data_IF_036266592565
#
_entry.id   IF_036266592565
#
_cell.length_a   1.000
_cell.length_b   1.000
_cell.length_c   1.000
_cell.angle_alpha   90.00
_cell.angle_beta   90.00
_cell.angle_gamma   90.00
#
_symmetry.space_group_name_H-M   'P 1'
#
loop_
_entity.id
_entity.type
_entity.pdbx_description
1 polymer ?
#
# COMPACT_ATOMS: atom_id res chain seq x y z
N UNK A 1 -16.18 -19.13 -0.54
CA UNK A 1 -14.89 -19.12 0.67
C UNK A 1 -15.35 -17.87 1.28
N UNK A 2 -15.46 -17.62 2.55
CA UNK A 2 -16.10 -16.65 3.57
C UNK A 2 -15.26 -15.35 3.03
N UNK A 3 -15.75 -14.19 2.86
CA UNK A 3 -14.95 -12.91 2.45
C UNK A 3 -14.91 -12.56 3.90
N UNK A 4 -15.32 -12.49 4.72
CA UNK A 4 -15.01 -12.61 6.53
C UNK A 4 -13.47 -12.93 6.85
N UNK A 5 -12.61 -13.31 6.31
CA UNK A 5 -10.93 -13.47 6.58
C UNK A 5 -10.60 -12.09 7.10
N UNK A 6 -11.35 -12.16 8.42
CA UNK A 6 -10.96 -10.80 9.42
C UNK A 6 -9.69 -10.34 9.29
N UNK A 7 -8.96 -9.33 9.04
CA UNK A 7 -7.67 -9.06 9.23
C UNK A 7 -7.32 -8.72 10.43
N UNK A 8 -6.84 -9.90 11.06
CA UNK A 8 -6.28 -9.76 12.55
C UNK A 8 -4.97 -8.97 12.82
N UNK A 9 -4.64 -7.30 13.15
CA UNK A 9 -3.22 -7.72 12.92
C UNK A 9 -2.59 -7.97 14.53
N UNK A 10 -1.72 -8.66 14.55
CA UNK A 10 -1.34 -9.17 15.90
C UNK A 10 -0.80 -7.88 16.54
N UNK A 11 -1.64 -6.94 17.63
CA UNK A 11 -1.00 -5.84 18.06
C UNK A 11 -0.27 -6.77 19.30
N UNK A 12 0.76 -7.35 19.47
CA UNK A 12 1.13 -7.91 20.84
C UNK A 12 2.70 -7.51 20.42
N UNK A 13 3.48 -6.36 20.30
CA UNK A 13 4.77 -6.21 21.08
C UNK A 13 4.19 -4.40 21.74
N UNK A 14 4.25 -4.26 23.11
CA UNK A 14 4.42 -3.18 23.27
C UNK A 14 5.54 -2.66 22.73
N UNK A 15 6.38 -1.79 21.81
CA UNK A 15 7.34 -0.81 21.69
C UNK A 15 6.86 0.17 23.46
N UNK A 16 8.12 -0.08 23.54
CA UNK A 16 8.10 1.25 25.08
C UNK A 16 7.93 2.57 24.36
N UNK A 17 6.77 2.43 23.98
CA UNK A 17 6.12 3.96 23.65
C UNK A 17 6.22 4.73 24.57
N UNK A 18 7.05 6.14 24.95
CA UNK A 18 6.71 7.15 25.85
C UNK A 18 5.61 7.28 26.67
N UNK A 19 5.69 7.95 27.59
CA UNK A 19 4.26 8.34 28.54
C UNK A 19 3.51 8.72 27.45
N UNK A 20 2.16 8.76 27.41
CA UNK A 20 0.76 9.10 26.69
C UNK A 20 1.12 10.59 26.44
N UNK A 21 1.80 11.59 27.39
CA UNK A 21 1.75 12.76 27.70
C UNK A 21 2.70 13.59 26.39
N UNK A 22 3.52 12.60 25.50
CA UNK A 22 4.49 12.82 25.61
C UNK A 22 4.24 13.26 23.39
N UNK A 23 4.61 14.30 22.67
CA UNK A 23 3.80 14.63 21.85
C UNK A 23 4.79 13.82 20.82
N UNK A 24 3.93 13.55 19.65
CA UNK A 24 4.21 12.36 18.94
C UNK A 24 4.45 13.26 16.90
N UNK A 25 5.54 13.28 16.88
CA UNK A 25 5.73 14.02 15.43
C UNK A 25 5.63 13.14 14.26
N UNK A 26 4.43 13.22 13.12
CA UNK A 26 4.43 12.74 11.72
C UNK A 26 4.51 13.27 11.07
N UNK A 27 5.85 13.04 10.22
CA UNK A 27 6.53 13.47 8.43
C UNK A 27 5.00 13.66 7.43
N UNK A 28 4.89 14.02 6.97
CA UNK A 28 3.67 13.55 5.92
C UNK A 28 2.59 13.27 5.97
N UNK A 29 1.57 13.90 5.52
CA UNK A 29 0.04 13.34 5.51
C UNK A 29 -0.64 12.61 4.13
N UNK A 30 0.84 11.67 3.76
CA UNK A 30 0.54 10.93 2.88
C UNK A 30 -0.77 9.61 3.68
N UNK A 31 -1.04 8.61 3.03
CA UNK A 31 -1.70 7.39 3.46
C UNK A 31 -1.46 6.45 4.49
N UNK A 32 -0.48 6.64 4.75
CA UNK A 32 0.76 6.11 5.51
C UNK A 32 0.32 6.60 6.95
N UNK A 33 1.23 8.02 6.69
CA UNK A 33 0.91 8.69 7.52
C UNK A 33 -0.12 9.00 8.71
N UNK A 34 -1.09 9.36 7.63
CA UNK A 34 -2.70 10.00 8.01
C UNK A 34 -3.34 8.72 9.16
N UNK A 35 -2.74 7.42 8.47
CA UNK A 35 -2.97 6.00 9.48
C UNK A 35 -2.67 5.99 10.70
N UNK A 36 -1.45 6.20 10.69
CA UNK A 36 -0.67 6.25 11.75
C UNK A 36 -1.28 7.33 12.86
N UNK A 37 -1.05 8.16 12.32
CA UNK A 37 -1.70 9.42 13.10
C UNK A 37 -2.86 9.21 14.01
N UNK A 38 -4.20 8.50 12.83
CA UNK A 38 -5.05 8.30 13.43
C UNK A 38 -5.14 7.32 14.66
N UNK A 39 -4.09 6.44 14.33
CA UNK A 39 -4.48 5.19 15.58
C UNK A 39 -3.96 6.01 16.57
N UNK A 40 -2.45 6.38 16.74
CA UNK A 40 -1.86 7.25 17.79
C UNK A 40 -2.69 8.14 18.46
N UNK A 41 -3.17 9.25 17.93
CA UNK A 41 -4.32 10.10 18.41
C UNK A 41 -5.91 9.35 19.04
N UNK A 42 -6.12 8.26 18.45
CA UNK A 42 -7.17 7.22 18.98
C UNK A 42 -6.93 6.98 20.46
N UNK A 43 -5.18 6.60 20.37
CA UNK A 43 -4.78 5.83 21.81
C UNK A 43 -4.11 6.54 22.70
N UNK A 44 -4.67 8.25 22.63
CA UNK A 44 -4.29 9.24 23.58
C UNK A 44 -3.02 10.12 23.45
N UNK A 45 -2.32 9.82 22.37
CA UNK A 45 -1.18 10.73 22.10
C UNK A 45 -1.65 11.99 21.61
N UNK A 46 -0.80 12.37 21.98
CA UNK A 46 -0.46 14.01 21.26
C UNK A 46 -0.02 13.78 19.62
N UNK A 47 -0.97 14.43 19.02
CA UNK A 47 -0.11 14.06 17.28
C UNK A 47 -0.17 15.28 16.34
N UNK A 48 1.02 15.70 16.08
CA UNK A 48 0.85 17.06 15.11
C UNK A 48 1.64 16.12 13.82
N UNK A 49 0.88 16.12 12.84
CA UNK A 49 1.49 16.12 11.52
C UNK A 49 1.86 17.50 10.33
N UNK A 50 3.36 17.36 9.75
CA UNK A 50 3.74 18.20 9.37
C UNK A 50 4.02 17.50 7.60
N UNK A 51 2.91 18.30 6.45
CA UNK A 51 2.97 17.99 5.47
C UNK A 51 3.24 18.86 4.80
N UNK A 52 4.44 18.77 3.60
CA UNK A 52 5.16 19.50 2.86
C UNK A 52 3.91 19.88 1.82
N UNK A 53 2.90 19.52 1.17
CA UNK A 53 2.35 19.74 0.30
C UNK A 53 1.17 20.79 0.47
N UNK A 54 0.06 21.54 -0.03
CA UNK A 54 -0.93 22.09 0.55
C UNK A 54 -2.21 21.19 0.88
N UNK A 55 -2.13 19.72 0.43
CA UNK A 55 -3.41 18.75 0.87
C UNK A 55 -2.86 18.01 1.41
N UNK A 56 -3.74 16.51 2.24
CA UNK A 56 -3.24 15.18 2.65
C UNK A 56 -3.29 14.03 1.00
N UNK A 57 -3.11 13.62 1.98
CA UNK A 57 -3.29 11.90 0.56
C UNK A 57 -1.91 11.57 -0.29
N UNK A 58 -1.26 12.62 -0.31
CA UNK A 58 0.34 11.94 -0.51
C UNK A 58 0.51 12.06 -2.22
N UNK A 59 0.71 10.18 -2.68
CA UNK A 59 0.52 9.93 -3.87
C UNK A 59 -0.99 9.67 -4.13
N UNK A 60 -1.92 9.62 -3.42
CA UNK A 60 -3.35 9.67 -3.40
C UNK A 60 -4.14 10.86 -3.35
N UNK A 61 -3.95 11.89 -4.30
CA UNK A 61 -4.23 13.04 -3.88
C UNK A 61 -5.04 13.62 -6.32
N UNK A 62 -6.10 14.58 -6.03
CA UNK A 62 -6.29 15.29 -7.11
C UNK A 62 -5.66 16.15 -7.43
N UNK A 63 -5.42 16.98 -8.55
CA UNK A 63 -5.58 18.23 -8.90
C UNK A 63 -6.84 18.60 -9.96
N UNK A 64 -6.82 20.22 -9.69
CA UNK A 64 -7.72 20.88 -10.70
C UNK A 64 -7.00 21.34 -11.43
N UNK A 65 -7.56 21.36 -12.61
CA UNK A 65 -7.07 22.33 -14.23
C UNK A 65 -8.07 22.55 -14.61
N UNK A 66 -8.51 23.81 -15.15
CA UNK A 66 -9.26 24.48 -15.60
C UNK A 66 -10.75 24.03 -15.91
N UNK A 67 -10.42 23.64 -14.50
CA UNK A 67 -12.02 23.08 -13.97
C UNK A 67 -12.69 21.33 -14.28
N UNK A 68 -11.31 20.99 -14.58
CA UNK A 68 -11.32 19.48 -14.73
C UNK A 68 -10.32 18.96 -13.60
N UNK A 69 -11.08 17.46 -12.89
CA UNK A 69 -10.06 16.61 -11.77
C UNK A 69 -9.54 15.83 -12.19
N UNK A 70 -8.48 15.43 -12.33
CA UNK A 70 -7.34 14.97 -12.27
C UNK A 70 -6.85 13.83 -10.69
N UNK A 71 -7.04 12.62 -10.96
CA UNK A 71 -6.30 11.69 -10.12
C UNK A 71 -4.36 11.38 -10.34
N UNK A 72 -4.00 12.38 -9.45
CA UNK A 72 -2.33 11.87 -10.22
C UNK A 72 -1.82 10.62 -9.34
N UNK A 73 -2.31 9.79 -9.06
CA UNK A 73 -1.79 8.39 -8.64
C UNK A 73 -2.64 7.34 -8.90
N UNK A 74 -2.89 5.64 -8.35
CA UNK A 74 -3.93 5.46 -8.37
C UNK A 74 -5.18 5.66 -8.69
N UNK A 75 -5.76 5.45 -9.76
CA UNK A 75 -7.49 5.61 -10.29
C UNK A 75 -8.23 4.97 -9.39
N UNK A 76 -8.11 3.68 -8.92
CA UNK A 76 -8.56 2.36 -8.42
C UNK A 76 -8.26 2.32 -7.25
N UNK A 77 -9.32 1.80 -5.85
CA UNK A 77 -8.82 1.24 -5.09
C UNK A 77 -9.21 -0.29 -4.67
N UNK A 78 -8.13 -0.85 -4.03
CA UNK A 78 -8.32 -2.14 -3.74
C UNK A 78 -8.20 -2.60 -2.40
N UNK A 79 -8.43 -3.77 -1.96
CA UNK A 79 -8.48 -4.01 -0.52
C UNK A 79 -9.35 -2.71 0.36
N UNK A 80 -10.73 -2.36 -0.03
CA UNK A 80 -11.73 -1.09 1.00
C UNK A 80 -11.74 -2.06 2.13
N UNK A 81 -11.30 -2.96 2.61
CA UNK A 81 -11.64 -3.72 3.76
C UNK A 81 -10.07 -3.08 4.69
N UNK A 82 -9.19 -2.61 4.24
CA UNK A 82 -7.68 -1.96 5.22
C UNK A 82 -8.08 -0.67 5.55
N UNK A 83 -9.08 -0.16 5.05
CA UNK A 83 -9.68 1.11 5.49
C UNK A 83 -10.74 1.22 6.45
N UNK A 84 -11.51 0.48 5.78
CA UNK A 84 -13.34 0.37 6.85
C UNK A 84 -12.49 -0.50 8.08
N UNK A 85 -11.49 -1.27 8.65
CA UNK A 85 -10.74 -1.56 9.87
C UNK A 85 -10.38 -0.14 10.26
N UNK A 86 -9.51 0.77 9.87
CA UNK A 86 -8.68 1.86 10.44
C UNK A 86 -10.22 2.73 11.05
N UNK A 87 -11.56 2.99 9.96
CA UNK A 87 -12.28 3.77 10.28
C UNK A 87 -12.93 3.32 11.57
N UNK A 88 -12.97 2.05 11.52
CA UNK A 88 -14.12 1.23 12.49
C UNK A 88 -13.45 1.36 13.97
N UNK A 89 -12.35 1.11 13.67
CA UNK A 89 -11.22 1.04 14.80
C UNK A 89 -10.78 2.47 15.52
N UNK A 90 -11.20 3.42 14.53
CA UNK A 90 -11.22 5.20 15.08
C UNK A 90 -12.53 5.51 15.60
N UNK A 91 -13.87 4.52 15.35
CA UNK A 91 -15.13 4.85 15.86
C UNK A 91 -15.99 5.51 14.90
N UNK A 92 -15.69 5.48 14.05
CA UNK A 92 -16.88 5.53 12.45
C UNK A 92 -17.09 4.33 11.67
N UNK A 93 -17.95 4.17 10.79
CA UNK A 93 -17.74 3.58 9.14
C UNK A 93 -17.66 3.81 8.12
N UNK A 94 -16.79 3.44 7.36
CA UNK A 94 -16.14 4.44 6.24
C UNK A 94 -17.46 4.91 5.28
N UNK A 95 -18.16 3.97 5.25
CA UNK A 95 -19.35 4.19 4.47
C UNK A 95 -20.04 5.33 4.39
N UNK A 96 -20.19 5.96 5.55
CA UNK A 96 -20.71 7.58 6.03
C UNK A 96 -19.77 8.12 5.92
N UNK A 97 -18.92 8.09 5.56
CA UNK A 97 -18.00 9.10 5.25
C UNK A 97 -17.42 9.04 3.84
N UNK A 98 -17.56 8.20 3.28
CA UNK A 98 -16.84 8.30 2.00
C UNK A 98 -18.02 7.17 1.25
N UNK A 99 -18.01 7.35 -0.16
CA UNK A 99 -18.45 6.59 -0.98
C UNK A 99 -17.59 5.50 -1.81
N UNK A 100 -17.47 4.30 -1.91
CA UNK A 100 -16.88 3.19 -2.37
C UNK A 100 -17.86 2.36 -3.18
N UNK A 101 -17.52 2.16 -4.62
CA UNK A 101 -18.89 1.64 -5.15
C UNK A 101 -17.63 0.61 -5.96
N UNK A 102 -18.09 -0.73 -5.96
CA UNK A 102 -17.21 -1.98 -7.06
C UNK A 102 -17.87 -1.11 -8.66
N UNK A 103 -16.03 -1.36 -9.21
CA UNK A 103 -16.14 -1.26 -10.82
C UNK A 103 -16.54 -1.93 -11.72
N UNK A 104 -17.41 -2.31 -12.60
CA UNK A 104 -17.70 -3.46 -13.49
C UNK A 104 -18.18 -2.94 -14.99
N UNK A 105 -17.58 -3.30 -15.67
CA UNK A 105 -16.28 -4.59 -15.42
C UNK A 105 -15.25 -3.55 -15.07
N UNK A 106 -14.32 -4.26 -14.16
CA UNK A 106 -13.06 -3.88 -13.74
C UNK A 106 -12.01 -3.34 -14.79
N UNK A 107 -11.89 -3.98 -15.36
CA UNK A 107 -10.69 -4.02 -16.71
C UNK A 107 -11.05 -4.23 -18.18
N UNK A 108 -10.93 -3.54 -18.79
CA UNK A 108 -11.43 -3.60 -20.44
C UNK A 108 -10.02 -3.47 -21.25
N UNK A 109 -9.67 -4.94 -21.88
CA UNK A 109 -8.21 -4.77 -22.80
C UNK A 109 -8.45 -4.93 -24.35
N UNK A 110 -7.43 -3.93 -24.81
CA UNK A 110 -7.80 -3.95 -26.07
C UNK A 110 -6.62 -4.59 -26.72
N UNK A 111 -6.42 -5.12 -27.63
CA UNK A 111 -4.54 -6.18 -28.21
C UNK A 111 -5.10 -5.50 -29.37
N UNK A 112 -3.57 -5.76 -30.05
CA UNK A 112 -3.16 -5.20 -31.00
C UNK A 112 -3.83 -6.25 -32.52
N UNK A 113 -4.23 -6.98 -32.49
CA UNK A 113 -4.53 -8.38 -33.07
C UNK A 113 -5.76 -7.54 -33.12
N UNK A 114 -6.94 -6.89 -32.66
CA UNK A 114 -8.31 -6.53 -32.29
C UNK A 114 -8.60 -7.07 -31.12
N UNK A 115 -8.04 -8.48 -30.88
CA UNK A 115 -8.71 -9.04 -29.44
C UNK A 115 -9.28 -8.18 -28.61
N UNK A 116 -10.35 -8.69 -27.55
CA UNK A 116 -10.75 -7.71 -26.45
C UNK A 116 -10.95 -8.58 -25.79
N UNK A 117 -10.40 -8.59 -23.93
CA UNK A 117 -10.88 -9.41 -23.25
C UNK A 117 -11.50 -7.72 -21.74
N UNK A 118 -12.88 -7.85 -21.76
CA UNK A 118 -13.38 -7.66 -20.57
C UNK A 118 -13.50 -8.45 -19.25
N UNK A 119 -13.00 -8.14 -17.97
CA UNK A 119 -12.48 -8.53 -16.83
C UNK A 119 -13.43 -8.03 -15.96
N UNK A 120 -14.29 -9.10 -15.16
CA UNK A 120 -15.53 -8.38 -13.93
C UNK A 120 -14.76 -8.37 -12.88
N UNK A 121 -15.61 -7.69 -12.25
CA UNK A 121 -14.82 -7.34 -11.16
C UNK A 121 -15.12 -8.51 -9.98
N UNK A 122 -13.66 -8.87 -8.90
CA UNK A 122 -14.24 -9.91 -7.81
C UNK A 122 -14.97 -11.14 -7.81
N UNK A 123 -14.52 -11.92 -9.66
CA UNK A 123 -15.17 -12.68 -9.70
C UNK A 123 -14.03 -13.84 -10.28
N UNK A 124 -13.65 -14.82 -9.69
CA UNK A 124 -12.41 -15.73 -10.15
C UNK A 124 -13.06 -16.71 -11.33
N UNK A 125 -14.41 -16.81 -11.29
CA UNK A 125 -15.36 -18.24 -12.20
C UNK A 125 -15.60 -17.13 -13.58
N UNK A 126 -15.91 -15.69 -13.08
CA UNK A 126 -16.10 -14.97 -15.07
C UNK A 126 -15.17 -14.43 -14.91
N UNK A 127 -13.83 -14.13 -14.45
CA UNK A 127 -12.57 -14.23 -14.96
C UNK A 127 -11.81 -15.28 -15.48
N UNK A 128 -12.30 -16.65 -15.25
CA UNK A 128 -11.77 -17.84 -16.04
C UNK A 128 -12.59 -17.72 -17.14
N UNK A 129 -13.82 -17.61 -17.62
CA UNK A 129 -15.22 -17.76 -18.15
C UNK A 129 -14.83 -16.65 -19.44
N UNK A 130 -14.81 -14.83 -19.38
CA UNK A 130 -13.87 -14.14 -20.10
C UNK A 130 -12.62 -14.85 -20.84
N UNK A 131 -11.68 -15.16 -20.00
CA UNK A 131 -10.43 -16.32 -20.45
C UNK A 131 -10.68 -16.79 -22.11
N UNK A 132 -11.36 -17.67 -21.36
CA UNK A 132 -11.72 -18.61 -22.24
C UNK A 132 -12.62 -18.39 -23.53
N UNK A 133 -13.42 -17.32 -23.19
CA UNK A 133 -14.24 -16.76 -24.36
C UNK A 133 -13.35 -16.04 -24.97
N UNK A 134 -12.39 -15.38 -24.87
CA UNK A 134 -11.33 -14.88 -25.95
C UNK A 134 -9.96 -15.26 -26.05
N UNK A 135 -9.70 -16.21 -25.25
CA UNK A 135 -8.36 -17.37 -25.78
C UNK A 135 -8.25 -18.33 -25.67
N UNK A 136 -9.74 -19.26 -25.53
CA UNK A 136 -9.61 -20.65 -25.33
C UNK A 136 -9.51 -21.19 -24.05
N UNK A 137 -9.81 -22.59 -24.00
CA UNK A 137 -10.20 -23.08 -22.69
C UNK A 137 -8.39 -23.63 -22.04
N UNK A 138 -7.35 -23.64 -23.24
CA UNK A 138 -6.75 -24.00 -22.94
C UNK A 138 -5.72 -22.89 -21.64
N UNK A 139 -5.89 -21.29 -22.29
CA UNK A 139 -5.84 -20.27 -21.93
C UNK A 139 -6.16 -19.74 -20.62
N UNK A 140 -7.54 -20.28 -20.42
CA UNK A 140 -8.48 -20.29 -18.86
C UNK A 140 -7.55 -21.28 -18.12
N UNK A 141 -7.35 -22.51 -18.30
CA UNK A 141 -6.71 -23.62 -17.11
C UNK A 141 -5.65 -23.27 -16.73
N UNK A 142 -4.25 -22.57 -17.95
CA UNK A 142 -3.32 -21.71 -17.51
C UNK A 142 -3.34 -20.67 -16.53
N UNK A 143 -4.48 -19.90 -17.06
CA UNK A 143 -4.58 -18.72 -15.80
C UNK A 143 -4.63 -19.27 -14.43
N UNK A 144 -5.78 -19.71 -14.29
CA UNK A 144 -6.48 -20.94 -13.34
C UNK A 144 -5.28 -21.55 -12.33
N UNK A 145 -4.38 -21.64 -12.81
CA UNK A 145 -3.17 -22.72 -12.33
C UNK A 145 -2.44 -21.61 -11.60
N UNK A 146 -2.20 -20.95 -12.71
CA UNK A 146 -1.19 -19.53 -11.94
C UNK A 146 -1.50 -18.91 -11.18
N UNK A 147 -3.07 -18.30 -10.79
CA UNK A 147 -3.53 -17.69 -9.78
C UNK A 147 -3.67 -18.96 -8.29
N UNK A 148 -4.02 -20.02 -8.47
CA UNK A 148 -3.48 -20.90 -7.39
C UNK A 148 -2.35 -21.22 -6.78
N UNK A 149 -1.18 -20.91 -7.92
CA UNK A 149 0.33 -20.15 -6.95
C UNK A 149 0.02 -19.01 -6.44
N UNK A 150 -0.52 -17.49 -7.14
CA UNK A 150 -0.70 -16.61 -6.62
C UNK A 150 -0.86 -16.76 -5.04
N UNK A 151 -2.25 -17.31 -4.91
CA UNK A 151 -3.07 -17.62 -3.85
C UNK A 151 -1.84 -17.78 -2.44
N UNK A 152 -1.54 -18.79 -3.06
CA UNK A 152 -0.34 -19.41 -2.09
C UNK A 152 0.96 -18.32 -1.91
N UNK A 153 1.41 -17.95 -2.65
CA UNK A 153 2.22 -16.68 -2.58
C UNK A 153 1.62 -15.83 -1.80
N UNK A 154 0.21 -15.08 -1.99
CA UNK A 154 -0.17 -14.44 -0.99
C UNK A 154 -0.42 -14.69 0.40
N UNK A 155 -0.55 -16.08 0.26
CA UNK A 155 -1.19 -16.59 2.05
C UNK A 155 0.53 -16.57 2.92
N UNK A 156 1.45 -16.55 2.03
CA UNK A 156 2.92 -16.66 2.49
C UNK A 156 3.39 -15.61 2.91
N UNK A 157 3.60 -14.55 1.97
CA UNK A 157 3.97 -13.10 1.64
C UNK A 157 2.78 -12.12 2.61
N UNK A 158 1.66 -12.17 2.44
CA UNK A 158 0.69 -11.66 3.37
C UNK A 158 1.16 -11.00 4.75
N UNK A 159 1.65 -11.99 5.51
CA UNK A 159 1.74 -11.65 6.87
C UNK A 159 2.93 -11.26 7.50
N UNK A 160 4.00 -11.50 6.75
CA UNK A 160 5.32 -10.97 7.24
C UNK A 160 5.55 -9.33 6.78
N UNK A 161 4.80 -9.09 5.25
CA UNK A 161 5.63 -8.38 4.54
C UNK A 161 4.40 -7.01 4.58
N UNK A 162 2.75 -7.34 4.31
CA UNK A 162 1.79 -6.82 4.54
C UNK A 162 1.33 -5.87 5.79
N UNK A 163 1.40 -7.21 6.60
CA UNK A 163 0.37 -7.41 8.02
C UNK A 163 1.33 -7.25 9.21
N UNK A 164 2.44 -6.51 8.97
CA UNK A 164 3.38 -7.02 10.32
C UNK A 164 4.40 -6.01 9.67
N UNK A 165 4.96 -5.24 10.84
CA UNK A 165 6.39 -4.81 10.61
C UNK A 165 7.81 -5.49 10.11
N UNK A 166 8.76 -4.73 8.82
CA UNK A 166 9.68 -5.85 8.60
C UNK A 166 10.57 -5.72 9.33
N UNK A 167 10.65 -7.52 10.02
CA UNK A 167 11.77 -7.82 10.85
C UNK A 167 13.00 -7.75 10.13
N UNK A 168 14.13 -7.79 10.95
CA UNK A 168 15.16 -8.54 10.82
C UNK A 168 15.94 -9.40 9.72
N UNK A 169 16.57 -9.65 9.40
CA UNK A 169 17.14 -10.68 7.85
C UNK A 169 17.11 -12.12 9.03
N UNK A 170 17.74 -11.57 10.06
CA UNK A 170 17.74 -12.60 11.20
C UNK A 170 15.94 -13.23 11.92
N UNK A 171 14.84 -12.93 11.99
CA UNK A 171 13.66 -12.57 12.24
C UNK A 171 12.89 -13.68 11.28
N UNK A 172 13.32 -13.29 10.29
CA UNK A 172 12.86 -13.97 8.87
C UNK A 172 13.44 -14.95 8.94
N UNK A 173 14.63 -15.56 8.71
CA UNK A 173 15.49 -16.61 8.89
C UNK A 173 14.53 -17.55 9.59
N UNK A 174 14.62 -17.36 10.95
CA UNK A 174 13.96 -17.94 12.11
C UNK A 174 12.82 -18.77 11.85
N UNK A 175 12.10 -17.93 11.27
CA UNK A 175 10.79 -19.20 10.73
C UNK A 175 11.18 -20.31 10.31
N UNK A 176 9.60 -20.82 10.90
CA UNK A 176 9.67 -22.46 10.95
C UNK A 176 9.49 -23.18 9.68
N UNK A 177 9.23 -22.14 8.87
CA UNK A 177 8.84 -22.27 7.14
C UNK A 177 9.22 -21.62 6.31
N UNK A 178 10.71 -21.28 6.23
CA UNK A 178 11.10 -20.20 5.62
C UNK A 178 11.49 -20.91 4.56
N UNK A 179 11.77 -22.16 4.30
CA UNK A 179 12.29 -22.52 3.16
C UNK A 179 11.21 -22.88 2.19
N UNK A 180 10.34 -23.43 2.48
CA UNK A 180 8.82 -24.16 1.82
C UNK A 180 8.59 -22.75 1.23
N UNK A 181 8.49 -21.37 2.02
CA UNK A 181 7.97 -19.93 1.70
C UNK A 181 8.89 -19.49 0.87
N UNK A 182 10.15 -19.58 0.81
CA UNK A 182 10.93 -18.95 -0.42
C UNK A 182 10.77 -19.77 -1.56
N UNK A 183 10.38 -21.19 -1.42
CA UNK A 183 10.32 -21.90 -2.93
C UNK A 183 8.84 -21.22 -3.55
N UNK A 184 8.31 -20.93 -2.43
CA UNK A 184 6.75 -20.36 -2.95
C UNK A 184 6.99 -19.33 -3.18
N UNK A 185 7.77 -18.32 -2.66
CA UNK A 185 7.75 -17.00 -3.31
C UNK A 185 8.91 -16.81 -4.63
N UNK A 186 9.48 -17.58 -4.34
CA UNK A 186 10.57 -17.97 -5.17
C UNK A 186 11.33 -16.57 -6.16
N UNK A 187 12.26 -16.00 -4.97
CA UNK A 187 12.94 -14.57 -5.02
C UNK A 187 13.78 -14.37 -5.62
N UNK A 188 14.60 -15.35 -6.55
CA UNK A 188 15.24 -15.90 -7.88
C UNK A 188 14.58 -15.69 -8.95
N UNK A 189 13.43 -15.30 -9.49
CA UNK A 189 12.81 -15.62 -10.18
C UNK A 189 12.09 -14.01 -10.82
N UNK A 190 12.24 -14.07 -12.25
CA UNK A 190 11.26 -12.52 -12.38
C UNK A 190 9.79 -13.19 -12.53
N UNK A 191 8.85 -11.92 -12.55
CA UNK A 191 7.59 -12.07 -12.84
C UNK A 191 7.60 -12.73 -14.31
N UNK A 192 8.22 -12.18 -15.41
CA UNK A 192 8.07 -12.83 -17.10
C UNK A 192 8.85 -13.77 -17.16
N UNK A 193 9.25 -14.39 -16.14
CA UNK A 193 9.94 -15.61 -16.41
C UNK A 193 9.42 -16.84 -15.56
N UNK A 194 8.54 -16.67 -14.69
CA UNK A 194 7.36 -17.71 -14.34
C UNK A 194 6.03 -17.82 -15.06
N UNK A 195 6.01 -16.45 -15.81
CA UNK A 195 4.81 -16.34 -16.53
C UNK A 195 5.13 -17.32 -18.01
N UNK A 196 6.47 -16.63 -18.58
CA UNK A 196 6.92 -17.55 -19.83
C UNK A 196 6.64 -19.23 -19.51
N UNK A 197 6.69 -19.55 -18.47
CA UNK A 197 6.84 -21.18 -18.44
C UNK A 197 5.17 -21.56 -18.13
N UNK A 198 4.49 -21.04 -17.80
CA UNK A 198 3.13 -21.14 -17.46
C UNK A 198 1.88 -21.02 -17.94
N UNK A 199 2.22 -19.96 -19.12
CA UNK A 199 0.76 -18.76 -19.91
C UNK A 199 1.50 -19.14 -21.37
N UNK A 200 1.19 -20.09 -22.30
CA UNK A 200 1.42 -20.05 -23.65
C UNK A 200 0.80 -18.97 -24.11
N UNK A 201 -0.31 -18.38 -24.39
CA UNK A 201 -0.78 -17.30 -24.82
C UNK A 201 0.21 -16.05 -24.94
N UNK A 202 0.58 -14.89 -25.50
CA UNK A 202 1.40 -14.30 -25.45
C UNK A 202 0.61 -12.83 -25.24
N UNK A 203 -0.99 -12.77 -25.41
CA UNK A 203 -1.42 -11.73 -25.02
C UNK A 203 -1.43 -11.83 -23.34
N UNK A 204 -1.71 -13.09 -22.61
CA UNK A 204 -1.80 -13.13 -21.32
C UNK A 204 -0.75 -13.06 -20.60
N UNK A 205 0.56 -13.36 -21.13
CA UNK A 205 1.74 -13.11 -20.90
C UNK A 205 1.83 -11.14 -20.71
N UNK A 206 1.64 -10.76 -21.83
CA UNK A 206 1.84 -9.06 -21.95
C UNK A 206 0.80 -8.38 -20.54
N UNK A 207 -0.94 -9.17 -20.80
CA UNK A 207 -1.61 -8.63 -19.60
C UNK A 207 -0.74 -8.71 -18.27
N UNK A 208 -0.29 -9.85 -17.85
CA UNK A 208 0.37 -10.06 -16.69
C UNK A 208 1.74 -9.27 -16.29
N UNK A 209 2.23 -8.95 -17.24
CA UNK A 209 3.65 -7.97 -17.05
C UNK A 209 3.40 -6.93 -16.44
N UNK A 210 2.64 -6.34 -16.98
CA UNK A 210 1.48 -5.07 -16.56
C UNK A 210 1.65 -4.94 -15.56
N UNK A 211 1.44 -5.69 -14.50
CA UNK A 211 1.35 -5.76 -13.07
C UNK A 211 2.91 -5.30 -12.28
N UNK A 212 4.13 -5.51 -13.00
CA UNK A 212 5.44 -5.04 -12.37
C UNK A 212 4.79 -3.45 -12.93
N UNK A 213 4.32 -2.60 -13.58
CA UNK A 213 3.98 -0.95 -13.76
C UNK A 213 3.86 -0.60 -12.40
N UNK A 214 3.10 -1.41 -11.36
CA UNK A 214 2.66 -1.12 -10.10
C UNK A 214 3.50 -1.03 -8.82
N UNK A 215 5.15 -1.22 -9.39
CA UNK A 215 5.77 -1.05 -8.58
C UNK A 215 7.52 0.24 -9.24
N UNK A 216 6.41 0.24 -10.52
CA UNK A 216 7.92 0.97 -11.19
C UNK A 216 8.77 0.05 -12.03
N UNK A 217 8.67 -1.38 -11.52
CA UNK A 217 9.64 -2.11 -12.13
C UNK A 217 9.46 -2.98 -13.61
N UNK A 218 10.90 -3.40 -14.36
CA UNK A 218 10.28 -3.74 -15.50
C UNK A 218 10.28 -5.45 -14.94
N UNK A 219 9.22 -6.22 -15.71
CA UNK A 219 8.81 -7.41 -15.29
C UNK A 219 10.03 -8.45 -15.71
N UNK A 220 11.58 -8.09 -16.44
CA UNK A 220 12.51 -9.31 -16.18
C UNK A 220 13.49 -9.34 -15.46
N UNK A 221 12.98 -8.29 -14.99
CA UNK A 221 13.64 -8.05 -13.13
C UNK A 221 12.58 -7.97 -11.77
N UNK A 222 11.46 -7.27 -12.22
CA UNK A 222 10.76 -7.95 -11.05
C UNK A 222 10.54 -9.05 -10.60
N UNK A 223 10.85 -8.99 -8.99
CA UNK A 223 10.75 -10.52 -8.72
C UNK A 223 9.06 -11.07 -8.70
N UNK A 224 9.05 -12.60 -8.86
CA UNK A 224 7.85 -13.44 -9.41
C UNK A 224 6.48 -12.99 -7.98
N UNK A 225 7.01 -12.92 -6.53
CA UNK A 225 6.10 -12.68 -6.01
C UNK A 225 5.10 -11.65 -6.10
N UNK A 226 4.99 -10.44 -7.74
CA UNK A 226 4.29 -9.51 -7.87
C UNK A 226 3.01 -10.09 -8.18
N UNK A 227 3.11 -11.53 -8.44
CA UNK A 227 2.04 -12.45 -8.85
C UNK A 227 0.71 -12.19 -8.22
N UNK A 228 1.20 -12.18 -6.98
CA UNK A 228 -0.22 -11.87 -5.56
C UNK A 228 -0.45 -10.34 -6.36
N UNK A 229 -0.50 -9.24 -7.10
CA UNK A 229 -0.89 -8.50 -7.15
C UNK A 229 -2.04 -8.47 -8.38
N UNK A 230 -2.75 -9.54 -9.40
CA UNK A 230 -3.73 -10.06 -10.06
C UNK A 230 -4.22 -11.09 -9.38
N UNK A 231 -3.51 -11.60 -8.51
CA UNK A 231 -4.66 -12.17 -7.99
C UNK A 231 -5.83 -11.44 -6.36
N UNK A 232 -4.76 -10.75 -5.54
CA UNK A 232 -5.59 -9.46 -4.96
C UNK A 232 -6.45 -8.67 -5.84
N UNK A 233 -6.21 -8.35 -6.80
CA UNK A 233 -7.02 -7.79 -7.46
C UNK A 233 -8.56 -8.34 -8.38
N UNK A 234 -8.26 -9.90 -8.65
CA UNK A 234 -9.55 -10.53 -8.85
C UNK A 234 -9.81 -10.93 -7.60
N UNK A 235 -9.30 -11.27 -6.60
CA UNK A 235 -10.67 -11.72 -5.41
C UNK A 235 -11.44 -10.63 -4.57
N UNK A 236 -10.72 -9.22 -4.31
CA UNK A 236 -10.89 -8.30 -3.65
C UNK A 236 -11.81 -7.19 -4.68
N UNK A 237 -11.51 -6.94 -5.93
CA UNK A 237 -12.25 -6.07 -6.62
C UNK A 237 -11.22 -4.71 -7.02
N UNK A 238 -12.18 -4.16 -7.74
CA UNK A 238 -11.45 -2.72 -8.03
C UNK A 238 -12.67 -2.08 -7.47
N UNK A 239 -12.12 -0.61 -6.79
CA UNK A 239 -13.44 -0.39 -6.84
C UNK A 239 -13.07 1.74 -6.75
N UNK A 240 -14.16 2.36 -7.16
CA UNK A 240 -14.35 3.66 -7.44
C UNK A 240 -14.41 4.40 -6.25
N UNK A 241 -13.92 5.24 -5.75
CA UNK A 241 -13.69 6.45 -4.76
C UNK A 241 -14.53 7.86 -5.58
N UNK A 242 -15.82 8.08 -4.77
CA UNK A 242 -16.61 9.15 -5.12
C UNK A 242 -16.17 10.50 -5.05
N UNK A 243 -15.62 11.15 -5.94
CA UNK A 243 -14.92 11.94 -5.95
C UNK A 243 -13.39 12.72 -5.95
N UNK A 244 -13.59 10.89 -7.02
CA UNK A 244 -11.76 10.71 -7.22
C UNK A 244 -11.06 10.35 -5.56
N UNK A 245 -9.58 9.94 -6.18
CA UNK A 245 -8.77 8.78 -5.13
C UNK A 245 -8.36 10.14 -3.87
N UNK A 246 -8.06 10.65 -4.21
CA UNK A 246 -8.20 12.33 -3.43
C UNK A 246 -9.14 12.21 -1.93
N UNK A 247 -9.83 11.70 -2.23
CA UNK A 247 -11.03 12.31 -1.36
C UNK A 247 -10.97 11.60 -0.27
N UNK A 248 -10.30 10.37 -0.82
CA UNK A 248 -10.18 9.11 0.83
C UNK A 248 -8.82 9.86 1.75
N UNK A 249 -7.71 10.33 1.00
CA UNK A 249 -7.01 10.93 1.89
C UNK A 249 -7.11 12.64 2.57
N UNK A 250 -8.32 12.73 1.65
CA UNK A 250 -9.51 13.96 2.68
C UNK A 250 -10.02 13.58 3.72
N UNK A 251 -10.57 12.57 3.64
CA UNK A 251 -11.71 12.05 4.58
C UNK A 251 -11.00 11.25 5.61
N UNK A 252 -9.95 10.77 5.09
CA UNK A 252 -8.54 9.84 6.34
C UNK A 252 -8.09 10.93 7.03
N UNK A 253 -7.75 12.35 6.72
CA UNK A 253 -7.13 13.59 7.48
C UNK A 253 -7.99 14.32 8.18
N UNK A 254 -9.59 14.10 8.16
CA UNK A 254 -10.54 14.65 8.95
C UNK A 254 -10.67 13.71 9.78
N UNK A 255 -10.26 12.44 9.60
CA UNK A 255 -10.62 11.13 10.71
C UNK A 255 -9.45 11.65 11.80
N UNK A 256 -8.20 11.71 11.34
CA UNK A 256 -7.00 12.03 11.91
C UNK A 256 -7.49 12.64 12.97
N UNK A 257 -7.90 14.16 12.53
CA UNK A 257 -7.64 15.44 13.48
C UNK A 257 -8.88 15.17 14.15
N UNK A 258 -10.04 14.49 13.63
CA UNK A 258 -11.39 13.87 14.70
C UNK A 258 -11.12 12.86 15.91
N UNK A 259 -10.00 12.27 15.63
CA UNK A 259 -9.10 11.71 16.51
C UNK A 259 -7.85 11.93 17.59
N UNK A 260 -7.69 13.41 17.11
CA UNK A 260 -7.03 14.69 17.87
C UNK A 260 -6.01 15.02 17.69
N UNK A 261 -5.30 14.32 16.10
CA UNK A 261 -4.29 15.34 15.15
C UNK A 261 -3.65 16.71 15.07
N UNK A 262 -3.41 17.14 15.13
CA UNK A 262 -3.11 18.24 14.48
C UNK A 262 -2.64 18.04 13.08
N UNK A 263 -2.94 18.73 11.80
CA UNK A 263 -1.58 18.82 10.75
C UNK A 263 -1.66 20.22 10.26
N UNK A 264 -0.18 20.50 9.94
CA UNK A 264 -0.02 21.83 9.15
C UNK A 264 0.22 21.03 8.25
N UNK A 265 0.05 22.14 6.89
CA UNK A 265 0.51 21.76 5.64
C UNK A 265 1.02 23.03 5.48
N UNK A 266 1.68 22.81 3.95
CA UNK A 266 3.26 23.75 3.62
C UNK A 266 4.02 23.96 4.60
N UNK A 267 4.19 22.79 5.36
CA UNK A 267 5.10 22.99 6.68
C UNK A 267 6.35 21.67 6.17
N UNK A 268 7.55 22.24 5.57
CA UNK A 268 8.38 20.80 4.97
C UNK A 268 9.28 20.56 6.14
N UNK A 269 9.38 19.30 6.47
CA UNK A 269 10.24 19.09 7.33
C UNK A 269 11.83 18.91 6.76
N UNK A 270 12.91 19.82 7.36
CA UNK A 270 14.32 19.54 6.46
C UNK A 270 14.76 18.98 6.94
N UNK A 271 14.94 18.61 8.64
CA UNK A 271 15.46 17.60 9.44
C UNK A 271 15.23 16.50 10.81
N UNK A 272 15.75 15.66 10.90
CA UNK A 272 15.37 14.99 12.01
C UNK A 272 16.45 14.97 12.80
N UNK A 273 15.97 15.60 14.45
CA UNK A 273 17.01 16.42 14.97
C UNK A 273 17.56 14.75 16.25
N UNK A 274 18.77 14.45 16.50
CA UNK A 274 19.27 13.48 17.41
C UNK A 274 20.12 13.89 17.92
N UNK A 275 19.93 13.49 19.07
CA UNK A 275 21.57 13.42 20.46
C UNK A 275 22.15 12.04 20.88
N UNK A 276 22.66 11.83 20.80
CA UNK A 276 23.20 10.68 21.44
C UNK A 276 22.93 9.12 20.92
N UNK A 277 22.83 8.98 19.99
CA UNK A 277 21.79 8.45 19.03
C UNK A 277 20.42 8.65 19.46
N UNK A 278 19.33 9.65 19.64
CA UNK A 278 18.02 9.37 20.26
C UNK A 278 17.56 10.50 19.29
N UNK A 279 16.01 10.36 18.75
CA UNK A 279 15.22 11.23 18.27
C UNK A 279 15.44 12.24 19.48
N UNK A 280 15.55 13.84 18.74
CA UNK A 280 14.89 14.35 20.18
C UNK A 280 13.97 15.32 19.50
N UNK A 281 13.62 15.71 17.95
CA UNK A 281 12.70 16.74 17.38
C UNK A 281 12.93 16.10 15.83
N UNK A 282 12.26 17.63 15.42
CA UNK A 282 12.01 17.95 13.75
C UNK A 282 12.69 19.44 13.56
N UNK A 283 13.18 19.27 12.67
CA UNK A 283 13.08 21.15 12.34
C UNK A 283 12.65 21.17 10.78
N UNK A 284 11.51 22.49 11.29
CA UNK A 284 10.88 22.74 9.59
C UNK A 284 11.98 23.59 8.77
N UNK A 285 11.17 23.71 7.01
CA UNK A 285 12.10 24.44 6.75
C UNK A 285 12.05 25.94 6.91
N UNK A 286 11.06 26.40 7.72
CA UNK A 286 10.97 27.91 8.39
C UNK A 286 12.12 28.25 9.38
N UNK A 287 12.45 27.43 9.55
CA UNK A 287 13.74 27.45 11.25
C UNK A 287 12.65 26.91 12.31
N UNK A 288 11.50 26.57 12.42
CA UNK A 288 11.02 26.18 13.77
C UNK A 288 11.21 24.91 14.41
N UNK A 289 11.82 24.65 15.30
CA UNK A 289 12.21 23.31 15.99
C UNK A 289 10.79 23.02 16.96
N UNK A 290 10.48 21.42 17.27
CA UNK A 290 9.12 21.07 17.58
C UNK A 290 10.17 19.73 17.97
N UNK A 291 10.08 20.18 19.47
CA UNK A 291 10.54 18.87 20.26
C UNK A 291 9.83 17.81 20.48
N UNK A 292 10.41 16.66 20.07
CA UNK A 292 9.69 15.27 20.12
C UNK A 292 10.91 13.87 20.50
N UNK A 293 10.28 13.03 21.36
CA UNK A 293 11.00 11.72 21.48
C UNK A 293 10.28 10.74 20.24
N UNK A 294 9.58 11.05 19.76
CA UNK A 294 9.32 9.65 18.80
C UNK A 294 8.67 10.63 17.44
N UNK A 295 9.14 10.03 16.45
CA UNK A 295 9.30 10.70 15.28
C UNK A 295 8.59 9.60 14.27
N UNK A 296 7.52 9.30 13.39
CA UNK A 296 7.08 8.66 12.66
C UNK A 296 6.97 9.60 11.10
N UNK A 297 8.22 8.58 10.35
CA UNK A 297 8.63 9.26 8.39
C UNK A 297 7.75 8.11 7.92
N UNK A 298 6.83 9.08 7.38
CA UNK A 298 5.68 8.83 6.20
C UNK A 298 6.45 9.01 5.16
N UNK A 299 7.19 9.92 4.62
CA UNK A 299 8.09 10.75 3.80
C UNK A 299 9.24 8.97 2.98
N UNK A 300 9.37 9.69 2.12
CA UNK A 300 10.00 8.10 0.86
C UNK A 300 11.58 7.56 1.82
N UNK A 301 11.72 6.66 1.72
CA UNK A 301 12.94 5.85 2.55
C UNK A 301 14.24 6.43 2.09
N UNK A 302 14.26 7.01 0.65
CA UNK A 302 15.52 8.07 0.12
C UNK A 302 15.68 9.35 1.10
N UNK A 303 14.26 9.98 0.77
CA UNK A 303 14.10 10.98 1.53
C UNK A 303 14.50 11.06 2.69
N UNK A 304 14.03 10.19 4.00
CA UNK A 304 14.13 9.86 5.42
C UNK A 304 15.39 9.72 5.50
N UNK A 305 16.16 8.92 4.96
CA UNK A 305 17.33 8.13 4.99
C UNK A 305 18.72 9.17 4.58
N UNK A 306 18.24 9.85 3.53
CA UNK A 306 19.33 10.37 2.62
C UNK A 306 18.98 11.43 2.77
N UNK A 307 18.15 12.37 3.26
CA UNK A 307 18.03 13.96 3.91
C UNK A 307 18.11 14.10 5.18
N UNK A 308 16.78 13.65 5.40
CA UNK A 308 16.28 13.91 7.05
C UNK A 308 16.93 14.02 8.15
N UNK A 309 17.77 12.74 8.30
CA UNK A 309 18.44 11.95 9.02
C UNK A 309 20.01 12.18 8.67
N UNK A 310 20.26 12.57 7.10
CA UNK A 310 21.82 13.12 7.24
C UNK A 310 23.04 12.02 7.10
N UNK A 311 24.06 12.29 8.30
CA UNK A 311 25.22 11.76 7.70
C UNK A 311 25.14 10.88 9.13
N UNK A 312 23.94 10.10 9.42
CA UNK A 312 23.82 8.72 10.93
C UNK A 312 24.02 7.62 10.31
N UNK A 313 24.58 6.89 11.11
CA UNK A 313 25.07 5.94 10.80
C UNK A 313 24.25 4.98 10.09
N UNK A 314 22.84 4.91 10.68
CA UNK A 314 21.84 4.27 10.34
C UNK A 314 21.23 4.54 8.95
N UNK A 315 21.59 5.72 8.71
CA UNK A 315 21.43 6.89 7.56
C UNK A 315 22.11 6.12 6.14
N UNK A 316 23.23 5.50 6.58
CA UNK A 316 24.39 5.04 5.71
C UNK A 316 24.39 3.69 5.51
N UNK A 317 23.64 2.73 6.85
CA UNK A 317 23.23 1.27 6.05
C UNK A 317 22.23 1.06 5.15
N UNK A 318 21.00 2.07 5.16
CA UNK A 318 20.24 2.01 3.98
C UNK A 318 20.01 2.66 2.86
N UNK A 319 21.19 2.76 2.35
CA UNK A 319 21.42 3.57 0.87
C UNK A 319 22.41 2.48 0.57
#
# INVERSE_FOLDING_TARGET
MDPTLAWKPRLERQAVMSKKSDEVVVIGAGMGGLAAATRLAKSGFKVRVFEAGPQPGGKCRTINIDGYSFDTGPSLLTLPAVYRDLFLKSGKHLGQELKVTPVEPAFDYFFSDGTRLTLPSSSRAGTAAAIEKSFGHRAAAEWENLMKRAEKMWAVSREPFVESELGTLTSLISRPRIFADLFTIAPWRSLRSLVNKKISDPRLRTLIDRYATYTGSDPRSAPAVLLTIPYVEMVFGAWHVGGGIGKLGEVLAERAQNCGAQIEYNCPVSEILTSDGKVTGVRLADGRVIESQTVVSNADSELTYGKLLGNLPVARKEK
#
